data_IF_010057183558
#
_entry.id   IF_010057183558
#
_cell.length_a   1.000
_cell.length_b   1.000
_cell.length_c   1.000
_cell.angle_alpha   90.00
_cell.angle_beta   90.00
_cell.angle_gamma   90.00
#
_symmetry.space_group_name_H-M   'P 1'
#
loop_
_entity.id
_entity.type
_entity.pdbx_description
1 polymer ?
#
# COMPACT_ATOMS: atom_id res chain seq x y z
N UNK A 1 -48.13 -8.37 8.70
CA UNK A 1 -47.69 -7.20 7.96
C UNK A 1 -46.78 -6.21 8.20
N UNK A 2 -45.60 -7.37 8.00
CA UNK A 2 -43.79 -6.43 8.55
C UNK A 2 -43.39 -5.99 6.98
N UNK A 3 -42.83 -4.38 7.52
CA UNK A 3 -42.19 -3.87 6.40
C UNK A 3 -40.62 -3.75 6.03
N UNK A 4 -40.21 -4.39 4.92
CA UNK A 4 -39.07 -4.91 5.04
C UNK A 4 -38.22 -3.67 5.15
N UNK A 5 -37.31 -3.11 5.92
CA UNK A 5 -36.48 -2.25 5.85
C UNK A 5 -35.54 -1.92 4.41
N UNK A 6 -35.47 -0.86 3.29
CA UNK A 6 -34.40 -1.04 2.80
C UNK A 6 -33.42 -0.70 3.08
N UNK A 7 -32.48 -2.00 3.18
CA UNK A 7 -30.69 -1.19 3.22
C UNK A 7 -30.47 -1.05 2.18
N UNK A 8 -30.37 0.51 1.87
CA UNK A 8 -29.48 1.26 1.06
C UNK A 8 -28.40 1.21 0.76
N UNK A 9 -28.13 0.05 0.16
CA UNK A 9 -26.79 -0.23 -0.83
C UNK A 9 -25.90 0.83 -1.35
N UNK A 10 -25.06 1.39 -0.61
CA UNK A 10 -24.77 2.42 -1.25
C UNK A 10 -23.85 2.40 -2.21
N UNK A 11 -24.12 2.77 -3.67
CA UNK A 11 -23.57 2.72 -4.48
C UNK A 11 -21.80 2.76 -4.60
N UNK A 12 -21.09 1.54 -5.61
CA UNK A 12 -20.05 1.37 -5.50
C UNK A 12 -19.17 2.46 -6.55
N UNK A 13 -20.37 3.06 -7.23
CA UNK A 13 -19.86 4.40 -8.42
C UNK A 13 -19.41 5.52 -8.11
N UNK A 14 -19.33 5.74 -6.66
CA UNK A 14 -18.76 6.95 -6.13
C UNK A 14 -17.12 7.00 -5.18
N UNK A 15 -16.20 5.24 -5.65
CA UNK A 15 -15.26 5.90 -5.32
C UNK A 15 -13.92 5.79 -6.16
N UNK A 16 -14.78 5.93 -7.26
CA UNK A 16 -14.03 6.72 -8.80
C UNK A 16 -13.17 7.32 -8.92
N UNK A 17 -13.01 8.55 -7.49
CA UNK A 17 -12.31 9.76 -7.53
C UNK A 17 -10.86 9.37 -6.74
N UNK A 18 -9.91 9.66 -7.22
CA UNK A 18 -8.58 9.76 -7.29
C UNK A 18 -8.16 9.99 -5.72
N UNK A 19 -8.13 8.95 -4.60
CA UNK A 19 -8.39 9.27 -3.19
C UNK A 19 -7.21 10.20 -2.91
N UNK A 20 -7.26 10.88 -2.03
CA UNK A 20 -5.58 11.99 -1.48
C UNK A 20 -5.83 11.21 0.10
N UNK A 21 -4.64 10.06 0.22
CA UNK A 21 -5.05 10.53 1.55
C UNK A 21 -4.07 11.27 2.12
N UNK A 22 -4.40 12.17 3.55
CA UNK A 22 -3.47 12.55 4.18
C UNK A 22 -2.99 12.54 5.49
N UNK A 23 -1.84 12.26 6.03
CA UNK A 23 -1.16 11.77 7.15
C UNK A 23 -0.51 13.07 7.73
N UNK A 24 0.39 13.26 9.19
CA UNK A 24 0.93 14.20 9.61
C UNK A 24 2.04 14.46 8.28
N UNK A 25 3.00 13.79 8.02
CA UNK A 25 4.32 13.90 7.64
C UNK A 25 4.07 13.55 5.78
N UNK A 26 2.81 12.59 5.52
CA UNK A 26 3.03 11.73 4.48
C UNK A 26 1.59 12.01 3.55
N UNK A 27 1.64 12.80 2.52
CA UNK A 27 0.53 12.09 1.31
C UNK A 27 0.60 11.30 0.71
N UNK A 28 -0.47 10.43 0.52
CA UNK A 28 -0.49 9.30 -0.74
C UNK A 28 -1.29 9.66 -1.56
N UNK A 29 -1.09 9.29 -2.95
CA UNK A 29 -1.99 9.78 -3.86
C UNK A 29 -1.38 8.98 -5.17
N UNK A 30 -2.30 8.35 -6.03
CA UNK A 30 -2.19 7.74 -7.13
C UNK A 30 -0.74 8.49 -8.32
N UNK A 31 -0.20 7.97 -8.10
CA UNK A 31 0.78 8.05 -9.18
C UNK A 31 0.52 9.15 -10.78
N UNK A 32 0.87 9.67 -11.50
CA UNK A 32 0.56 10.26 -12.93
C UNK A 32 1.39 10.59 -13.56
N UNK A 33 1.55 10.50 -14.69
CA UNK A 33 2.76 10.41 -15.93
C UNK A 33 3.26 11.16 -15.50
N UNK A 34 2.84 12.65 -14.96
CA UNK A 34 3.86 13.87 -14.48
C UNK A 34 4.66 13.95 -13.67
N UNK A 35 4.53 12.49 -12.99
CA UNK A 35 5.37 11.99 -11.64
C UNK A 35 6.47 11.45 -12.08
N UNK A 36 6.86 10.97 -13.52
CA UNK A 36 7.71 10.22 -14.15
C UNK A 36 9.18 10.68 -13.75
N UNK A 37 9.72 11.50 -13.90
CA UNK A 37 10.86 12.14 -13.77
C UNK A 37 11.38 12.23 -12.12
N UNK A 38 10.42 12.42 -11.00
CA UNK A 38 11.07 12.17 -9.85
C UNK A 38 11.00 10.72 -9.33
N UNK A 39 9.61 9.99 -9.67
CA UNK A 39 10.23 8.33 -9.47
C UNK A 39 11.07 7.64 -10.27
N UNK A 40 11.16 8.02 -11.61
CA UNK A 40 12.07 7.50 -12.12
C UNK A 40 13.82 7.51 -11.29
N UNK A 41 14.18 8.91 -10.77
CA UNK A 41 15.01 8.66 -10.11
C UNK A 41 15.27 8.28 -8.52
N UNK A 42 14.54 8.51 -7.52
CA UNK A 42 13.89 7.53 -6.71
C UNK A 42 14.12 5.78 -7.01
N UNK A 43 13.65 5.25 -8.19
CA UNK A 43 13.48 4.00 -8.50
C UNK A 43 15.17 3.73 -9.08
N UNK A 44 15.30 4.20 -9.54
CA UNK A 44 16.79 4.18 -10.17
C UNK A 44 17.45 4.03 -9.13
N UNK A 45 17.95 4.69 -8.31
CA UNK A 45 19.09 5.15 -7.26
C UNK A 45 18.81 3.70 -6.29
N UNK A 46 17.43 2.86 -5.89
CA UNK A 46 16.72 2.01 -4.95
C UNK A 46 17.35 0.78 -5.97
N UNK A 47 17.20 0.52 -7.02
CA UNK A 47 17.32 -0.52 -7.53
C UNK A 47 17.94 -1.89 -7.05
N UNK A 48 19.40 -1.96 -6.67
CA UNK A 48 20.06 -2.83 -5.72
C UNK A 48 18.96 -3.08 -4.28
N UNK A 49 18.96 -1.93 -3.53
CA UNK A 49 17.91 -2.34 -2.76
C UNK A 49 17.04 -3.09 -2.17
N UNK A 50 16.03 -2.79 -3.69
CA UNK A 50 14.05 -3.54 -3.97
C UNK A 50 14.80 -4.42 -4.72
N UNK A 51 15.38 -5.07 -5.51
CA UNK A 51 15.68 -5.85 -6.51
C UNK A 51 15.73 -7.56 -5.45
N UNK A 52 16.28 -7.08 -4.22
CA UNK A 52 16.48 -8.59 -3.20
C UNK A 52 15.13 -8.53 -2.40
N UNK A 53 13.76 -7.84 -2.86
CA UNK A 53 12.61 -7.89 -2.52
C UNK A 53 11.71 -8.05 -3.41
N UNK A 54 11.30 -7.88 -4.55
CA UNK A 54 10.56 -7.63 -5.48
C UNK A 54 10.68 -8.78 -6.13
N UNK A 55 9.29 -9.20 -7.42
CA UNK A 55 9.43 -9.61 -8.53
C UNK A 55 10.25 -9.69 -9.28
N UNK A 56 11.14 -10.49 -10.03
CA UNK A 56 11.69 -10.52 -11.54
C UNK A 56 10.71 -9.94 -12.19
N UNK A 57 11.25 -9.28 -13.07
CA UNK A 57 10.55 -8.52 -14.15
C UNK A 57 10.27 -9.86 -14.95
N UNK A 58 9.30 -10.29 -15.87
CA UNK A 58 9.07 -11.06 -17.00
C UNK A 58 9.81 -10.55 -18.40
N UNK A 59 10.48 -11.37 -18.86
CA UNK A 59 11.41 -12.03 -20.33
C UNK A 59 10.77 -10.50 -21.14
N UNK A 60 11.48 -9.45 -21.54
CA UNK A 60 10.82 -8.47 -22.47
C UNK A 60 9.89 -7.54 -22.18
N UNK A 61 9.45 -7.71 -20.81
CA UNK A 61 8.78 -6.49 -20.59
C UNK A 61 9.20 -4.88 -20.42
N UNK A 62 9.05 -4.05 -20.98
CA UNK A 62 9.83 -2.69 -20.77
C UNK A 62 9.78 -2.41 -19.29
N UNK A 63 11.08 -1.91 -19.39
CA UNK A 63 11.42 -0.95 -17.59
C UNK A 63 10.57 0.36 -17.50
N UNK A 64 9.71 0.17 -16.58
CA UNK A 64 9.35 1.95 -16.68
C UNK A 64 10.32 2.33 -15.67
N UNK A 65 11.22 2.21 -14.95
CA UNK A 65 12.48 2.99 -14.29
C UNK A 65 13.22 3.37 -15.57
N UNK A 66 12.98 2.88 -16.77
CA UNK A 66 13.71 3.77 -18.16
C UNK A 66 13.30 4.25 -19.14
N UNK A 67 11.73 3.45 -19.02
CA UNK A 67 11.25 4.08 -20.61
C UNK A 67 9.55 4.68 -19.84
N UNK A 68 9.23 6.06 -20.07
CA UNK A 68 8.29 6.67 -19.61
C UNK A 68 6.65 6.33 -20.13
N UNK A 69 6.54 5.80 -21.64
CA UNK A 69 6.08 4.74 -22.01
C UNK A 69 5.53 3.44 -21.23
N UNK A 70 6.11 2.97 -20.85
CA UNK A 70 6.46 1.77 -19.87
C UNK A 70 5.54 2.17 -18.30
N UNK A 71 6.30 3.82 -18.13
CA UNK A 71 5.43 4.08 -16.59
C UNK A 71 3.84 4.72 -17.05
N UNK A 72 4.10 5.23 -18.10
CA UNK A 72 2.78 5.91 -18.61
C UNK A 72 1.58 4.65 -18.77
N UNK A 73 1.79 3.48 -19.15
CA UNK A 73 1.37 1.86 -19.42
C UNK A 73 1.10 1.15 -17.94
N UNK A 74 1.84 1.87 -17.02
CA UNK A 74 1.47 1.81 -15.39
C UNK A 74 0.88 2.62 -14.68
N UNK A 75 0.57 3.20 -15.01
CA UNK A 75 -0.08 4.39 -14.37
C UNK A 75 -1.72 4.10 -14.78
N UNK A 76 -2.04 3.57 -16.21
CA UNK A 76 -3.33 3.32 -16.89
C UNK A 76 -3.76 2.00 -16.10
N UNK A 77 -3.08 1.16 -15.86
CA UNK A 77 -3.25 -0.48 -15.80
C UNK A 77 -3.72 -0.22 -13.75
N UNK A 78 -2.97 0.91 -13.71
CA UNK A 78 -3.64 1.27 -11.79
C UNK A 78 -4.99 1.75 -11.79
N UNK A 79 -4.81 3.23 -12.64
CA UNK A 79 -5.81 3.46 -12.81
C UNK A 79 -7.27 2.55 -13.27
N UNK A 80 -6.99 1.40 -13.73
CA UNK A 80 -7.96 0.72 -14.60
C UNK A 80 -8.42 -0.25 -13.46
N UNK A 81 -7.42 -0.57 -12.35
CA UNK A 81 -7.55 -1.90 -10.80
C UNK A 81 -8.55 -0.77 -10.35
N UNK A 82 -8.48 0.33 -10.27
CA UNK A 82 -9.28 1.18 -8.88
C UNK A 82 -10.43 1.45 -9.67
N UNK A 83 -10.87 1.64 -10.86
CA UNK A 83 -11.84 1.54 -11.60
C UNK A 83 -12.62 0.35 -11.47
N UNK A 84 -12.03 -0.45 -11.36
CA UNK A 84 -13.03 -2.22 -11.31
C UNK A 84 -12.66 -2.53 -9.80
N UNK A 85 -12.36 -1.54 -8.75
CA UNK A 85 -12.41 -1.88 -7.41
C UNK A 85 -11.15 -3.51 -7.07
N UNK A 86 -10.35 -3.49 -8.15
CA UNK A 86 -9.68 -4.59 -7.59
C UNK A 86 -8.20 -4.18 -6.79
N UNK A 87 -8.02 -3.45 -6.90
CA UNK A 87 -6.57 -2.57 -6.37
C UNK A 87 -6.82 -0.96 -6.33
N UNK A 88 -5.68 -0.52 -5.64
CA UNK A 88 -5.37 1.03 -5.31
C UNK A 88 -3.84 1.26 -5.45
N UNK A 89 -3.10 1.65 -5.76
CA UNK A 89 -2.03 2.14 -6.38
C UNK A 89 -1.56 3.36 -5.43
N UNK A 90 -1.01 3.61 -4.61
CA UNK A 90 -0.40 4.91 -4.17
C UNK A 90 1.27 5.16 -4.24
N UNK A 91 1.35 6.55 -4.91
CA UNK A 91 3.05 7.53 -4.39
C UNK A 91 2.39 7.25 -3.19
N UNK A 92 4.13 7.49 -2.43
CA UNK A 92 3.64 7.85 -1.01
C UNK A 92 4.95 9.26 -1.00
N UNK A 93 4.59 10.45 -0.45
CA UNK A 93 5.07 11.26 -0.49
C UNK A 93 5.74 12.11 0.71
N UNK A 94 6.27 12.34 1.05
CA UNK A 94 7.04 13.13 2.32
C UNK A 94 6.88 14.91 1.93
N UNK A 95 6.79 15.47 2.87
CA UNK A 95 6.83 16.84 3.44
C UNK A 95 8.18 17.45 3.68
N UNK A 96 8.78 17.90 2.55
CA UNK A 96 9.82 18.48 3.60
C UNK A 96 10.20 20.29 2.68
N UNK A 97 10.31 21.03 3.66
CA UNK A 97 10.52 22.51 3.57
C UNK A 97 9.22 23.18 2.56
N UNK A 98 7.71 22.34 3.29
CA UNK A 98 6.87 22.81 2.72
C UNK A 98 6.36 22.11 0.97
N UNK A 99 7.62 21.83 0.66
CA UNK A 99 7.19 20.41 -0.94
C UNK A 99 7.17 19.39 -0.73
N UNK A 100 6.13 18.47 -0.95
CA UNK A 100 6.10 16.87 -1.03
C UNK A 100 6.93 16.29 -2.34
N UNK A 101 7.63 15.30 -1.63
CA UNK A 101 9.10 14.59 -2.46
C UNK A 101 8.21 13.34 -2.59
N UNK A 102 8.40 12.65 -3.85
CA UNK A 102 8.13 11.32 -3.53
C UNK A 102 9.66 10.23 -3.06
N UNK A 103 8.83 9.46 -2.46
CA UNK A 103 9.53 8.99 -1.30
C UNK A 103 9.31 7.14 -1.44
N UNK A 104 8.59 6.52 -2.36
CA UNK A 104 8.22 5.38 -2.44
C UNK A 104 6.79 4.84 -2.77
N UNK A 105 6.23 3.60 -2.44
CA UNK A 105 4.61 3.49 -2.71
C UNK A 105 4.20 2.19 -2.04
N UNK A 106 2.84 2.65 -1.61
CA UNK A 106 2.13 1.75 -0.91
C UNK A 106 1.05 1.31 -2.25
N UNK A 107 1.06 -0.08 -2.29
CA UNK A 107 -0.37 -0.59 -2.63
C UNK A 107 -1.12 -1.79 -2.25
N UNK A 108 -2.62 -1.62 -2.04
CA UNK A 108 -3.47 -2.54 -2.11
C UNK A 108 -4.02 -3.39 -3.39
N UNK A 109 -3.62 -4.51 -3.35
CA UNK A 109 -4.05 -5.57 -4.32
C UNK A 109 -4.67 -6.44 -4.30
N UNK A 110 -5.31 -7.30 -5.39
CA UNK A 110 -5.35 -8.43 -5.27
C UNK A 110 -7.27 -8.28 -4.37
N UNK A 111 -7.90 -7.11 -4.07
CA UNK A 111 -9.23 -7.21 -3.65
C UNK A 111 -10.05 -8.16 -4.27
N UNK A 112 -10.55 -8.97 -2.95
CA UNK A 112 -11.17 -10.06 -3.39
C UNK A 112 -12.83 -9.26 -2.35
N UNK A 113 -13.55 -9.16 -3.45
CA UNK A 113 -15.20 -8.61 -2.24
C UNK A 113 -15.77 -10.00 -2.18
N UNK A 114 -16.99 -10.18 -1.63
CA UNK A 114 -17.62 -11.37 -1.16
C UNK A 114 -17.73 -11.73 0.17
N UNK A 115 -17.98 -12.69 0.12
CA UNK A 115 -17.78 -13.54 1.77
C UNK A 115 -15.74 -13.73 2.20
N UNK A 116 -14.86 -13.28 1.29
CA UNK A 116 -13.28 -12.96 1.50
C UNK A 116 -13.19 -11.18 1.63
N UNK A 117 -13.60 -10.63 1.47
CA UNK A 117 -13.78 -8.87 1.55
C UNK A 117 -12.16 -8.68 2.37
N UNK A 118 -11.06 -9.26 1.61
CA UNK A 118 -9.72 -8.96 1.85
C UNK A 118 -9.16 -8.49 0.99
N UNK A 119 -7.87 -8.44 1.08
CA UNK A 119 -6.58 -7.15 0.21
C UNK A 119 -5.11 -7.33 0.70
N UNK A 120 -4.44 -7.73 0.31
CA UNK A 120 -2.71 -7.76 0.25
C UNK A 120 -2.20 -5.93 0.54
N UNK A 121 -1.21 -5.81 1.33
CA UNK A 121 -0.14 -4.99 1.25
C UNK A 121 0.94 -5.02 0.84
N UNK A 122 1.54 -4.64 -0.25
CA UNK A 122 2.75 -4.19 -0.56
C UNK A 122 3.34 -2.71 -0.56
N UNK A 123 4.81 -1.77 0.35
CA UNK A 123 5.00 -1.23 0.58
C UNK A 123 6.68 -1.24 0.00
N UNK A 124 7.22 -0.02 -0.26
CA UNK A 124 8.71 -0.31 -0.75
C UNK A 124 9.11 1.70 -0.67
N UNK A 125 9.88 1.93 -0.14
CA UNK A 125 10.95 3.01 0.71
C UNK A 125 12.17 3.70 0.21
N UNK A 126 12.18 4.85 -0.43
CA UNK A 126 13.39 5.09 -0.44
C UNK A 126 14.44 4.77 0.59
N UNK A 127 15.47 4.46 0.48
CA UNK A 127 16.32 4.20 1.60
C UNK A 127 17.03 4.76 2.32
N UNK A 128 17.12 6.38 1.56
CA UNK A 128 17.42 7.50 2.22
C UNK A 128 16.61 8.33 3.34
N UNK A 129 15.29 8.10 3.07
CA UNK A 129 14.27 7.94 3.67
C UNK A 129 13.62 6.90 4.57
N UNK A 130 13.98 5.67 4.73
CA UNK A 130 13.87 4.84 5.68
C UNK A 130 14.28 5.17 6.84
N UNK A 131 13.87 4.32 8.02
CA UNK A 131 13.86 4.52 9.47
C UNK A 131 12.81 5.57 10.32
N UNK A 132 12.13 6.28 9.12
CA UNK A 132 11.61 7.57 9.60
C UNK A 132 10.57 7.32 10.64
N UNK A 133 9.53 6.18 9.82
CA UNK A 133 8.06 6.64 10.64
C UNK A 133 7.01 6.47 9.23
N UNK A 134 7.58 6.74 8.01
CA UNK A 134 6.87 6.89 6.99
C UNK A 134 5.80 5.98 6.60
N UNK A 135 6.42 5.06 6.48
CA UNK A 135 5.55 3.26 6.07
C UNK A 135 4.78 3.58 7.49
N UNK A 136 5.18 3.03 8.21
CA UNK A 136 3.91 3.09 9.71
C UNK A 136 2.94 3.72 9.52
N UNK A 137 3.43 5.22 8.75
CA UNK A 137 2.30 5.87 8.95
C UNK A 137 1.29 5.56 7.82
N UNK A 138 1.96 5.80 6.58
CA UNK A 138 0.98 5.35 5.41
C UNK A 138 0.14 4.29 5.48
N UNK A 139 0.77 2.71 5.62
CA UNK A 139 -0.04 1.76 6.29
C UNK A 139 -1.19 1.89 6.61
N UNK A 140 -1.43 2.74 8.18
CA UNK A 140 -1.85 3.49 9.04
C UNK A 140 -3.40 3.90 8.02
N UNK A 141 -2.66 4.86 7.08
CA UNK A 141 -3.71 6.07 6.54
C UNK A 141 -4.36 4.69 5.66
N UNK A 142 -3.64 3.57 4.78
CA UNK A 142 -4.41 2.61 4.44
C UNK A 142 -5.27 1.37 4.54
N UNK A 143 -4.94 1.58 5.91
CA UNK A 143 -6.14 0.68 6.80
C UNK A 143 -6.80 1.68 7.03
N UNK A 144 -7.21 2.49 7.26
CA UNK A 144 -8.34 3.54 7.40
C UNK A 144 -9.06 3.65 6.24
N UNK A 145 -8.83 3.67 4.94
CA UNK A 145 -9.17 3.75 3.76
C UNK A 145 -9.73 1.79 3.51
N UNK A 146 -9.02 0.90 3.92
CA UNK A 146 -9.92 -0.05 3.47
C UNK A 146 -10.52 -0.66 4.25
N UNK A 147 -10.60 0.06 5.50
CA UNK A 147 -11.92 -0.48 6.68
C UNK A 147 -13.10 0.54 6.32
N UNK A 148 -12.63 1.47 6.41
CA UNK A 148 -13.71 2.68 6.42
C UNK A 148 -14.34 3.34 5.21
N UNK A 149 -13.64 3.15 4.03
CA UNK A 149 -14.02 3.86 2.86
C UNK A 149 -14.46 2.90 1.91
N UNK A 150 -13.79 1.41 1.34
CA UNK A 150 -14.03 0.58 0.81
C UNK A 150 -14.33 -1.08 1.41
N UNK A 151 -14.94 -0.86 2.64
CA UNK A 151 -15.72 -2.13 3.68
C UNK A 151 -14.98 -3.17 3.22
N UNK A 152 -13.25 -3.53 3.55
CA UNK A 152 -12.85 -4.74 3.44
C UNK A 152 -12.99 -4.96 5.13
N UNK A 153 -12.95 -6.31 5.33
CA UNK A 153 -12.66 -7.10 6.15
C UNK A 153 -11.25 -7.46 6.96
N UNK A 154 -10.66 -7.74 5.74
CA UNK A 154 -9.32 -8.14 6.02
C UNK A 154 -7.99 -7.71 5.40
N UNK A 155 -6.72 -7.24 5.75
CA UNK A 155 -5.56 -6.37 5.25
C UNK A 155 -4.42 -6.93 5.57
N UNK A 156 -3.82 -7.68 4.53
CA UNK A 156 -2.82 -8.83 4.95
C UNK A 156 -1.40 -8.01 4.02
N UNK A 157 -0.43 -8.68 4.82
CA UNK A 157 0.98 -8.22 4.48
C UNK A 157 2.00 -9.28 4.63
N UNK A 158 2.40 -10.11 3.37
CA UNK A 158 3.25 -10.95 3.66
C UNK A 158 4.89 -10.49 3.52
N UNK A 159 5.43 -10.72 4.42
CA UNK A 159 7.26 -10.24 4.02
C UNK A 159 8.33 -11.50 4.14
N UNK A 160 8.96 -11.82 3.54
CA UNK A 160 9.96 -12.54 3.49
C UNK A 160 11.01 -12.42 4.91
N UNK A 161 11.47 -13.67 5.61
CA UNK A 161 11.60 -13.60 6.63
C UNK A 161 12.73 -12.50 6.96
N UNK A 162 13.53 -12.68 6.33
CA UNK A 162 14.68 -12.14 6.33
C UNK A 162 15.01 -10.71 6.14
N UNK A 163 13.96 -9.83 5.89
CA UNK A 163 13.37 -8.92 5.52
C UNK A 163 13.14 -8.18 6.67
N UNK A 164 13.78 -8.16 8.00
CA UNK A 164 13.64 -7.58 9.08
C UNK A 164 13.41 -6.21 9.27
N UNK A 165 13.56 -5.04 8.33
CA UNK A 165 12.77 -3.91 8.24
C UNK A 165 11.46 -4.09 7.92
N UNK A 166 10.91 -4.88 7.06
CA UNK A 166 9.87 -4.86 6.41
C UNK A 166 8.78 -4.79 7.59
N UNK A 167 9.41 -6.46 8.46
CA UNK A 167 9.26 -6.91 9.68
C UNK A 167 8.40 -5.53 10.95
N UNK A 168 9.83 -5.15 11.31
CA UNK A 168 9.43 -3.88 11.84
C UNK A 168 8.40 -3.38 11.66
N UNK A 169 7.71 -2.58 10.46
CA UNK A 169 6.49 -1.94 10.38
C UNK A 169 5.42 -2.74 10.95
N UNK A 170 5.02 -3.74 10.33
CA UNK A 170 4.25 -4.65 10.95
C UNK A 170 4.10 -4.65 12.60
N UNK A 171 5.39 -5.17 12.84
CA UNK A 171 5.30 -5.08 14.28
C UNK A 171 4.93 -4.14 15.09
N UNK A 172 5.40 -3.09 14.95
CA UNK A 172 5.48 -1.23 15.31
C UNK A 172 3.90 -1.46 15.25
N UNK A 173 3.12 -1.86 13.73
CA UNK A 173 1.38 -1.59 13.89
C UNK A 173 1.00 -2.69 14.73
N UNK A 174 1.45 -3.56 15.68
CA UNK A 174 0.98 -5.36 16.50
C UNK A 174 0.15 -5.75 15.43
N UNK A 175 0.77 -6.03 13.84
CA UNK A 175 0.15 -6.82 12.97
C UNK A 175 0.00 -8.40 13.52
N UNK A 176 -1.08 -9.26 13.57
CA UNK A 176 -1.15 -10.43 14.15
C UNK A 176 -0.45 -11.35 12.88
N UNK A 177 1.00 -11.74 13.73
CA UNK A 177 1.32 -12.85 12.61
C UNK A 177 0.49 -14.13 12.83
N UNK A 178 0.41 -14.80 11.56
CA UNK A 178 -0.41 -16.07 11.42
C UNK A 178 0.26 -17.08 10.39
N UNK A 179 1.88 -17.02 10.51
CA UNK A 179 2.43 -18.11 10.50
C UNK A 179 3.56 -17.89 9.07
N UNK A 180 3.75 -19.18 8.71
CA UNK A 180 4.54 -18.94 7.67
C UNK A 180 3.88 -19.97 6.36
N UNK A 181 4.05 -19.08 5.34
CA UNK A 181 3.85 -19.78 3.80
C UNK A 181 5.07 -20.09 3.09
N UNK A 182 5.39 -21.62 3.17
CA UNK A 182 6.36 -21.63 2.29
C UNK A 182 6.04 -21.54 1.55
N UNK A 183 7.11 -21.12 0.27
CA UNK A 183 7.05 -20.59 -1.25
C UNK A 183 6.48 -20.47 -2.21
N UNK A 184 6.20 -19.40 -1.10
CA UNK A 184 4.76 -18.37 -1.33
C UNK A 184 4.65 -17.80 -2.87
N UNK A 185 5.80 -16.66 -2.94
CA UNK A 185 5.77 -15.85 -3.51
C UNK A 185 7.67 -15.69 -4.20
N UNK A 186 7.55 -15.84 -5.45
CA UNK A 186 8.83 -15.52 -6.06
C UNK A 186 9.74 -13.79 -6.01
N UNK A 187 10.18 -14.02 -5.27
CA UNK A 187 11.51 -12.89 -5.62
C UNK A 187 12.31 -12.93 -6.02
N UNK A 188 13.00 -12.25 -6.70
CA UNK A 188 14.12 -12.01 -7.40
C UNK A 188 14.27 -13.35 -8.26
N UNK A 189 13.38 -13.90 -9.11
CA UNK A 189 13.67 -15.35 -9.09
C UNK A 189 13.22 -16.85 -8.45
N UNK A 190 13.16 -16.61 -7.58
CA UNK A 190 13.43 -17.49 -6.33
C UNK A 190 11.91 -17.54 -5.50
N UNK A 191 11.52 -18.46 -5.63
CA UNK A 191 10.57 -18.94 -4.54
C UNK A 191 10.61 -18.89 -3.04
N UNK A 192 9.95 -17.62 -2.25
CA UNK A 192 10.90 -17.11 -0.83
C UNK A 192 9.68 -18.19 -0.58
N UNK A 193 9.62 -18.42 1.09
CA UNK A 193 8.90 -18.35 1.97
C UNK A 193 8.62 -17.28 2.52
N UNK A 194 7.06 -16.62 3.28
CA UNK A 194 7.00 -15.49 3.55
C UNK A 194 6.19 -15.58 4.99
N UNK A 195 6.55 -14.76 6.08
CA UNK A 195 5.74 -14.57 7.34
C UNK A 195 4.13 -13.52 6.75
N UNK A 196 3.08 -14.31 7.50
CA UNK A 196 1.75 -13.38 6.82
C UNK A 196 1.33 -13.04 8.41
N UNK A 197 1.37 -11.70 7.99
CA UNK A 197 1.14 -10.65 9.12
C UNK A 197 -0.41 -9.99 8.53
N UNK A 198 -1.63 -9.98 9.39
CA UNK A 198 -2.56 -9.45 9.43
C UNK A 198 -3.47 -8.72 10.19
N UNK A 199 -4.55 -7.57 10.02
CA UNK A 199 -5.35 -7.23 10.75
C UNK A 199 -6.84 -7.43 10.16
N UNK A 200 -7.53 -7.56 10.76
CA UNK A 200 -9.45 -7.63 10.43
C UNK A 200 -9.91 -6.09 10.55
N UNK A 201 -10.93 -6.23 10.56
CA UNK A 201 -11.70 -4.87 10.56
C UNK A 201 -12.48 -4.83 12.55
N UNK A 202 -12.40 -5.67 12.94
CA UNK A 202 -12.87 -5.84 14.50
C UNK A 202 -11.34 -5.54 15.20
N UNK A 203 -10.53 -6.10 14.53
CA UNK A 203 -9.03 -5.20 15.05
C UNK A 203 -8.46 -4.06 15.23
N UNK A 204 -8.68 -3.69 13.84
CA UNK A 204 -8.71 -2.27 13.39
C UNK A 204 -9.93 -0.95 14.20
N UNK A 205 -11.14 -2.08 14.82
CA UNK A 205 -12.14 -0.79 15.27
C UNK A 205 -11.67 -0.61 16.58
N UNK A 206 -11.01 -1.83 17.48
CA UNK A 206 -10.49 -1.64 18.78
C UNK A 206 -9.15 -0.59 18.91
N UNK A 207 -8.56 -0.88 17.45
CA UNK A 207 -7.20 -0.05 17.83
C UNK A 207 -6.97 1.28 16.86
N UNK A 208 -8.22 1.38 16.12
CA UNK A 208 -7.87 3.05 15.12
C UNK A 208 -7.64 3.96 15.93
N UNK A 209 -7.61 4.19 16.90
CA UNK A 209 -8.15 5.19 18.06
C UNK A 209 -6.57 6.00 18.26
N UNK A 210 -6.19 4.63 18.64
CA UNK A 210 -4.35 4.92 19.57
C UNK A 210 -3.47 4.78 17.60
N UNK A 211 -3.76 3.84 16.78
CA UNK A 211 -3.01 3.88 15.54
C UNK A 211 -3.03 5.51 14.90
N UNK A 212 -4.29 6.21 15.19
CA UNK A 212 -4.11 7.46 14.47
C UNK A 212 -3.53 8.50 15.49
N UNK A 213 -3.78 8.31 16.55
CA UNK A 213 -2.98 8.83 17.85
C UNK A 213 -1.45 9.13 17.90
N UNK A 214 -0.98 8.11 17.55
CA UNK A 214 0.88 7.59 17.55
C UNK A 214 0.92 8.16 16.35
N UNK A 215 0.61 7.66 14.79
CA UNK A 215 1.07 7.75 13.68
C UNK A 215 0.92 8.91 12.73
N UNK A 216 -0.84 9.38 12.89
CA UNK A 216 -1.71 10.51 12.24
C UNK A 216 -1.86 11.76 12.83
N UNK A 217 -1.21 12.34 14.01
CA UNK A 217 -1.65 13.47 14.65
C UNK A 217 0.11 14.38 14.32
N UNK A 218 -0.27 15.19 13.79
CA UNK A 218 0.60 16.13 13.73
C UNK A 218 1.70 16.54 14.56
N UNK A 219 2.92 16.78 14.42
CA UNK A 219 4.44 16.71 14.81
C UNK A 219 4.08 18.10 15.51
N UNK A 220 4.16 17.94 16.67
CA UNK A 220 3.85 18.68 17.60
C UNK A 220 5.02 19.80 17.51
N UNK A 221 5.01 21.22 17.30
CA UNK A 221 5.71 21.98 17.62
C UNK A 221 6.57 21.97 18.81
#
# INVERSE_FOLDING_TARGET
MALLGEELETPIDQVTDCPVLCGSRVAMRPLEVDDFSEWQVVRRRNADWLTAWEPRRGFGQPDPAVDRQAFAMRCAARRRERQLGTGWGFGVFVGVDGTDHFAGELNLSNVVRGAFRSAHIGYWMDEDRAGNGYIPEALVMACRFAFEEIDLHRVQVSIVPRNTRSRRVVEKLEFRCEGLAERYLEIDGVWEDHLRFAITAEEWCLRRTALAATWLKPSGN
#
